data_IF_576287616975
#
_entry.id   IF_576287616975
#
_cell.length_a   1.000
_cell.length_b   1.000
_cell.length_c   1.000
_cell.angle_alpha   90.00
_cell.angle_beta   90.00
_cell.angle_gamma   90.00
#
_symmetry.space_group_name_H-M   'P 1'
#
loop_
_entity.id
_entity.type
_entity.pdbx_description
1 polymer ?
#
# COMPACT_ATOMS: atom_id res chain seq x y z
N UNK A 1 -13.73 -1.61 11.79
CA UNK A 1 -12.26 -2.05 11.72
C UNK A 1 -12.19 -1.58 9.90
N UNK A 2 -11.39 -1.27 9.58
CA UNK A 2 -10.62 -1.31 7.56
C UNK A 2 -9.39 -2.37 7.69
N UNK A 3 -9.50 -2.85 7.16
CA UNK A 3 -8.79 -4.19 6.13
C UNK A 3 -8.05 -3.45 4.82
N UNK A 4 -7.36 -2.54 4.43
CA UNK A 4 -7.06 -2.41 3.19
C UNK A 4 -5.77 -3.73 2.82
N UNK A 5 -6.82 -4.41 2.07
CA UNK A 5 -6.27 -5.93 1.15
C UNK A 5 -6.07 -5.69 -0.01
N UNK A 6 -6.56 -4.25 -0.52
CA UNK A 6 -6.43 -4.32 -1.97
C UNK A 6 -5.14 -3.85 -2.43
N UNK A 7 -4.26 -4.47 -3.88
CA UNK A 7 -3.15 -4.22 -4.21
C UNK A 7 -2.60 -5.26 -4.88
N UNK A 8 -2.01 -5.02 -5.65
CA UNK A 8 -1.06 -5.72 -6.77
C UNK A 8 0.27 -5.79 -6.98
N UNK A 9 1.15 -6.73 -7.67
CA UNK A 9 2.74 -6.07 -7.93
C UNK A 9 2.95 -6.04 -9.21
N UNK A 10 3.67 -5.59 -9.76
CA UNK A 10 4.16 -5.37 -11.05
C UNK A 10 6.04 -4.91 -10.18
N UNK A 11 6.53 -6.36 -11.35
CA UNK A 11 7.86 -6.02 -10.86
C UNK A 11 8.65 -5.90 -12.12
N UNK A 12 9.95 -4.66 -11.86
CA UNK A 12 10.60 -4.82 -12.98
C UNK A 12 11.75 -4.14 -12.58
N UNK A 13 12.84 -4.38 -13.21
CA UNK A 13 14.21 -3.45 -12.94
C UNK A 13 13.94 -1.55 -12.59
N UNK A 14 14.37 -0.75 -12.20
CA UNK A 14 14.61 0.37 -11.99
C UNK A 14 14.20 1.10 -13.10
N UNK A 15 15.57 1.03 -13.99
CA UNK A 15 15.40 1.26 -15.70
C UNK A 15 14.45 0.94 -16.66
N UNK A 16 13.93 -0.44 -16.32
CA UNK A 16 12.86 -0.71 -17.26
C UNK A 16 11.11 -0.63 -17.15
N UNK A 17 11.21 0.01 -15.69
CA UNK A 17 9.56 -0.28 -15.13
C UNK A 17 8.73 0.74 -16.08
N UNK A 18 7.93 0.30 -16.80
CA UNK A 18 7.02 0.96 -17.47
C UNK A 18 5.83 1.99 -16.62
N UNK A 19 6.32 3.08 -16.68
CA UNK A 19 5.64 4.39 -15.95
C UNK A 19 4.44 4.43 -15.34
N UNK A 20 3.17 4.11 -16.20
CA UNK A 20 1.60 3.89 -16.02
C UNK A 20 1.62 2.77 -15.47
N UNK A 21 2.39 1.73 -15.32
CA UNK A 21 2.18 0.07 -14.51
C UNK A 21 2.63 0.75 -13.22
N UNK A 22 4.17 1.44 -13.34
CA UNK A 22 4.35 1.89 -11.58
C UNK A 22 3.21 2.69 -10.79
N UNK A 23 3.11 3.73 -11.85
CA UNK A 23 1.83 4.80 -11.09
C UNK A 23 0.70 3.74 -10.85
N UNK A 24 0.30 3.07 -11.28
CA UNK A 24 -1.34 2.19 -11.38
C UNK A 24 -0.67 1.30 -10.04
N UNK A 25 0.48 1.07 -9.43
CA UNK A 25 0.55 0.33 -8.40
C UNK A 25 0.51 1.30 -7.34
N UNK A 26 1.28 2.47 -7.44
CA UNK A 26 1.24 3.79 -6.04
C UNK A 26 -0.28 3.85 -5.78
N UNK A 27 -0.72 4.19 -6.94
CA UNK A 27 -2.34 4.74 -6.62
C UNK A 27 -3.44 3.65 -6.09
N UNK A 28 -2.70 1.84 -6.45
CA UNK A 28 -3.71 0.77 -5.55
C UNK A 28 -3.29 0.50 -4.54
N UNK A 29 -1.89 0.80 -3.86
CA UNK A 29 -1.25 -0.06 -2.83
C UNK A 29 -1.19 0.65 -1.72
N UNK A 30 -0.89 2.44 -2.15
CA UNK A 30 -0.19 3.43 -1.13
C UNK A 30 -1.21 4.36 -1.18
N UNK A 31 -1.67 5.01 -2.19
CA UNK A 31 -2.76 6.38 -2.21
C UNK A 31 -4.29 5.37 -2.01
N UNK A 32 -4.87 4.80 -2.80
CA UNK A 32 -6.18 3.75 -2.29
C UNK A 32 -5.87 3.71 -0.80
N UNK A 33 -4.93 2.96 -0.13
CA UNK A 33 -5.29 2.47 1.40
C UNK A 33 -4.90 3.88 2.00
N UNK A 34 -4.37 4.71 1.86
CA UNK A 34 -4.40 6.16 2.10
C UNK A 34 -5.67 6.94 2.50
N UNK A 35 -6.36 6.74 1.09
CA UNK A 35 -7.58 7.14 1.13
C UNK A 35 -8.76 6.72 1.70
N UNK A 36 -8.67 4.97 1.87
CA UNK A 36 -9.47 4.32 2.57
C UNK A 36 -9.52 5.00 4.01
N UNK A 37 -8.17 4.99 4.84
CA UNK A 37 -8.17 5.31 6.05
C UNK A 37 -8.86 6.59 6.41
N UNK A 38 -8.47 7.71 5.68
CA UNK A 38 -9.00 8.89 5.58
C UNK A 38 -10.48 9.11 5.77
N UNK A 39 -11.23 7.76 4.96
CA UNK A 39 -12.53 7.80 4.61
C UNK A 39 -13.22 7.17 6.17
N UNK A 40 -12.24 6.00 6.60
CA UNK A 40 -12.47 5.26 8.06
C UNK A 40 -12.68 5.82 9.07
N UNK A 41 -11.65 6.69 9.48
CA UNK A 41 -10.93 7.60 10.46
C UNK A 41 -11.79 8.29 11.38
N UNK A 42 -12.95 9.22 10.56
CA UNK A 42 -14.22 9.87 11.41
C UNK A 42 -15.13 9.17 12.30
N UNK A 43 -15.60 8.32 11.37
CA UNK A 43 -16.45 7.00 11.92
C UNK A 43 -15.66 6.64 13.36
N UNK A 44 -14.44 5.76 13.04
CA UNK A 44 -13.68 5.32 14.08
C UNK A 44 -13.53 6.45 15.40
N UNK A 45 -13.22 7.39 15.06
CA UNK A 45 -13.04 8.50 16.18
C UNK A 45 -14.10 8.77 17.09
N UNK A 46 -14.94 9.16 16.27
CA UNK A 46 -16.99 9.31 17.08
C UNK A 46 -16.99 8.11 17.87
N UNK A 47 -16.82 6.81 17.67
CA UNK A 47 -16.68 5.88 18.09
C UNK A 47 -15.91 5.50 19.47
N UNK A 48 -14.68 6.04 19.50
CA UNK A 48 -13.50 6.06 20.52
C UNK A 48 -12.72 4.96 20.01
N UNK A 49 -13.19 3.85 18.78
CA UNK A 49 -12.93 2.52 18.81
C UNK A 49 -13.06 2.49 17.57
N UNK A 50 -11.71 1.83 16.89
CA UNK A 50 -11.38 0.71 15.55
C UNK A 50 -9.92 0.43 15.42
N UNK A 51 -9.97 -0.16 14.12
CA UNK A 51 -8.63 -0.75 13.96
C UNK A 51 -8.70 -0.44 12.31
N UNK A 52 -7.48 -0.30 11.85
CA UNK A 52 -6.58 -0.59 11.01
C UNK A 52 -6.09 -1.41 10.74
N UNK A 53 -6.37 -2.41 9.52
CA UNK A 53 -5.37 -3.07 9.74
C UNK A 53 -4.52 -3.13 8.18
N UNK A 54 -3.36 -2.64 7.55
CA UNK A 54 -3.17 -2.92 6.02
C UNK A 54 -2.00 -4.56 5.71
N UNK A 55 -2.28 -4.69 4.74
CA UNK A 55 -1.60 -6.18 4.17
C UNK A 55 -0.68 -5.46 3.32
N UNK A 56 0.50 -5.78 4.27
CA UNK A 56 1.96 -6.03 3.58
C UNK A 56 2.53 -6.92 2.92
N UNK A 57 3.61 -6.84 2.57
CA UNK A 57 4.20 -8.18 1.85
C UNK A 57 6.06 -8.54 2.66
N UNK A 58 6.36 -8.94 2.95
CA UNK A 58 7.39 -9.82 3.09
C UNK A 58 9.07 -9.34 2.34
N UNK A 59 7.87 -9.14 0.85
CA UNK A 59 8.90 -8.28 -0.34
C UNK A 59 9.27 -7.02 -0.01
N UNK A 60 8.72 -6.11 0.94
CA UNK A 60 9.14 -4.84 1.25
C UNK A 60 10.63 -5.01 2.64
N UNK A 61 10.89 -5.87 2.99
CA UNK A 61 11.78 -6.31 3.86
C UNK A 61 12.93 -6.63 3.61
N UNK A 62 12.50 -7.88 2.18
CA UNK A 62 13.75 -8.44 1.78
C UNK A 62 13.39 -8.48 0.37
N UNK A 63 13.98 -7.24 -0.56
CA UNK A 63 14.29 -6.89 -1.74
C UNK A 63 15.01 -8.29 -2.34
N UNK A 64 13.69 -8.40 -3.45
CA UNK A 64 14.68 -8.93 -4.84
C UNK A 64 14.53 -7.96 -5.87
N UNK A 65 15.62 -8.82 -6.66
CA UNK A 65 16.39 -7.88 -8.01
C UNK A 65 14.32 -7.72 -8.74
N UNK A 66 14.36 -6.38 -9.38
CA UNK A 66 13.17 -6.84 -9.89
C UNK A 66 12.10 -6.04 -8.94
N UNK A 67 11.94 -5.95 -7.73
CA UNK A 67 10.76 -5.62 -6.65
C UNK A 67 11.27 -4.66 -5.93
N UNK A 68 11.76 -3.29 -6.86
CA UNK A 68 12.00 -2.31 -6.14
C UNK A 68 10.87 -1.40 -6.00
N UNK A 69 10.38 -0.94 -6.88
CA UNK A 69 8.74 0.32 -7.29
C UNK A 69 7.57 -1.21 -6.19
N UNK A 70 7.19 -2.28 -6.14
CA UNK A 70 6.44 -3.09 -5.48
C UNK A 70 6.93 -3.20 -3.59
N UNK A 71 7.64 -3.30 -3.61
CA UNK A 71 8.15 -2.91 -1.63
C UNK A 71 8.16 -1.60 -1.38
N UNK A 72 8.31 -0.80 -2.62
CA UNK A 72 7.99 0.90 -1.71
C UNK A 72 6.64 1.24 -1.40
N UNK A 73 6.07 0.94 -2.52
CA UNK A 73 4.38 0.66 -2.43
C UNK A 73 4.02 0.05 -0.89
N UNK A 74 4.21 -1.09 -0.76
CA UNK A 74 4.04 -1.91 0.52
C UNK A 74 4.76 -1.49 2.50
N UNK A 75 5.55 -0.70 1.45
CA UNK A 75 5.85 0.02 3.30
C UNK A 75 4.84 1.21 3.54
N UNK A 76 3.62 0.79 4.02
CA UNK A 76 2.89 1.51 4.71
C UNK A 76 2.10 1.41 5.99
N UNK A 77 2.88 1.92 7.16
CA UNK A 77 2.49 2.30 8.14
C UNK A 77 1.46 3.47 8.54
N UNK A 78 0.29 2.52 9.25
CA UNK A 78 -0.40 3.56 10.29
C UNK A 78 0.07 3.52 11.69
N UNK A 79 0.89 4.42 12.32
CA UNK A 79 1.01 4.63 13.86
C UNK A 79 -0.45 4.79 14.40
#
# INVERSE_FOLDING_TARGET
MLVNNAGFGYLSAVEEGEDDEVRAMFEANFFGAAAMIRAALPRMRERRSGHVVNITSMGSLVGNPGSGYYAATKVAGAR
#
